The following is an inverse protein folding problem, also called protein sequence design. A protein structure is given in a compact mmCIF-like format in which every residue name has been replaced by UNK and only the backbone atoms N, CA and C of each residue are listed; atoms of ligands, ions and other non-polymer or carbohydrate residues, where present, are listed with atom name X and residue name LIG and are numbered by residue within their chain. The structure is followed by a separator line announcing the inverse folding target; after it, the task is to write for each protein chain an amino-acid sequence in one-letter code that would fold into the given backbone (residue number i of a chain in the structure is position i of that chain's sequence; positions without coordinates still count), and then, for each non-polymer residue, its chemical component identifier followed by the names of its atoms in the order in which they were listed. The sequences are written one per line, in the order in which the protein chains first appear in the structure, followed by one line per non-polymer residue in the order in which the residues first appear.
data_IF_619824220292
#
_entry.id   IF_619824220292
#
_cell.length_a   1.000
_cell.length_b   1.000
_cell.length_c   1.000
_cell.angle_alpha   90.00
_cell.angle_beta   90.00
_cell.angle_gamma   90.00
#
_symmetry.space_group_name_H-M   'P 1'
#
loop_
_entity.id
_entity.type
_entity.pdbx_description
1 polymer ?
#
# COMPACT_ATOMS: atom_id res chain seq x y z
N UNK A 1 -7.29 14.51 -15.59
CA UNK A 1 -6.14 14.07 -16.26
C UNK A 1 -4.48 14.73 -15.64
N UNK A 2 -3.95 14.17 -14.86
CA UNK A 2 -3.04 14.10 -13.84
C UNK A 2 -1.62 13.88 -15.19
N UNK A 3 -1.17 14.29 -15.36
CA UNK A 3 0.09 14.44 -15.69
C UNK A 3 1.23 14.29 -15.22
N UNK A 4 2.16 13.21 -14.80
CA UNK A 4 3.50 12.82 -14.39
C UNK A 4 4.42 13.58 -15.01
N UNK A 5 4.94 14.42 -14.62
CA UNK A 5 6.36 15.23 -15.39
C UNK A 5 7.63 15.24 -15.04
N UNK A 6 7.81 14.26 -13.63
CA UNK A 6 9.62 14.18 -13.74
C UNK A 6 9.90 12.54 -14.63
N UNK A 7 10.71 12.40 -15.21
CA UNK A 7 11.58 11.27 -15.63
C UNK A 7 12.75 10.77 -14.32
N UNK A 8 12.03 9.87 -13.99
CA UNK A 8 12.69 8.77 -12.99
C UNK A 8 13.84 7.95 -13.58
N UNK A 9 15.26 8.60 -14.08
CA UNK A 9 16.13 7.30 -14.28
C UNK A 9 16.31 6.01 -13.07
N UNK A 10 15.90 4.70 -13.92
CA UNK A 10 16.01 3.40 -12.61
C UNK A 10 17.16 2.68 -13.19
N UNK A 11 17.70 2.45 -12.08
CA UNK A 11 18.25 1.16 -11.96
C UNK A 11 17.89 0.08 -11.88
N UNK A 12 18.24 -0.63 -13.26
CA UNK A 12 17.52 -2.23 -13.50
C UNK A 12 18.40 -3.15 -12.13
N UNK A 13 17.65 -3.85 -11.35
CA UNK A 13 18.32 -4.85 -10.50
C UNK A 13 17.61 -6.27 -10.57
N UNK A 14 18.26 -7.20 -11.52
CA UNK A 14 17.37 -8.55 -11.88
C UNK A 14 18.18 -9.67 -11.11
N UNK A 15 18.07 -10.58 -10.21
CA UNK A 15 18.70 -11.73 -9.75
C UNK A 15 18.82 -12.32 -10.86
N UNK A 16 19.27 -13.55 -10.63
CA UNK A 16 20.65 -14.59 -11.96
C UNK A 16 18.58 -15.59 -12.06
N UNK A 17 18.23 -16.00 -11.24
CA UNK A 17 16.72 -16.39 -11.31
C UNK A 17 15.38 -15.59 -11.20
N UNK A 18 15.64 -14.56 -11.66
CA UNK A 18 14.73 -13.38 -11.96
C UNK A 18 13.77 -13.09 -10.42
N UNK A 19 13.55 -13.81 -9.59
CA UNK A 19 13.02 -13.42 -8.43
C UNK A 19 13.14 -12.10 -7.38
N UNK A 20 14.31 -11.52 -8.07
CA UNK A 20 14.04 -10.13 -7.54
C UNK A 20 14.26 -9.79 -8.60
N UNK A 21 13.37 -8.14 -8.75
CA UNK A 21 13.61 -7.19 -10.06
C UNK A 21 13.05 -5.71 -9.55
N UNK A 22 14.13 -5.11 -9.53
CA UNK A 22 13.79 -3.50 -9.96
C UNK A 22 14.03 -2.35 -10.96
N UNK A 23 13.48 -1.42 -11.02
CA UNK A 23 13.72 -0.79 -12.26
C UNK A 23 12.70 -1.63 -13.93
N UNK A 24 11.86 -2.85 -13.60
CA UNK A 24 11.61 -3.12 -14.69
C UNK A 24 10.27 -3.14 -14.41
N UNK A 25 9.80 -3.08 -15.61
CA UNK A 25 8.33 -2.86 -16.03
C UNK A 25 7.20 -3.90 -15.87
N UNK A 26 6.64 -3.28 -15.18
CA UNK A 26 4.96 -4.57 -14.47
C UNK A 26 4.57 -4.47 -15.70
N UNK A 27 3.86 -3.74 -16.33
CA UNK A 27 3.09 -3.63 -17.65
C UNK A 27 3.81 -4.66 -18.81
N UNK A 28 4.80 -4.44 -18.93
CA UNK A 28 5.72 -5.35 -19.87
C UNK A 28 6.79 -6.40 -19.23
N UNK A 29 6.07 -6.92 -18.68
CA UNK A 29 7.19 -7.59 -17.87
C UNK A 29 7.56 -8.84 -18.04
N UNK A 30 8.63 -9.82 -18.91
CA UNK A 30 8.52 -10.90 -19.63
C UNK A 30 8.18 -11.99 -18.27
N UNK A 31 8.02 -11.78 -17.11
CA UNK A 31 7.97 -13.09 -16.08
C UNK A 31 6.41 -12.32 -15.68
N UNK A 32 5.48 -13.58 -16.02
CA UNK A 32 4.03 -13.57 -15.91
C UNK A 32 3.47 -13.54 -14.50
N UNK A 33 4.66 -13.79 -13.49
CA UNK A 33 4.80 -13.48 -11.77
C UNK A 33 4.39 -12.04 -11.90
N UNK A 34 5.08 -11.39 -12.61
CA UNK A 34 5.17 -10.08 -11.90
C UNK A 34 4.68 -9.06 -13.27
N UNK A 35 4.03 -9.71 -14.43
CA UNK A 35 3.03 -8.92 -15.16
C UNK A 35 1.46 -8.90 -14.66
N UNK A 36 1.35 -7.41 -15.15
CA UNK A 36 0.10 -6.62 -14.88
C UNK A 36 -0.05 -5.69 -16.01
N UNK A 37 -1.29 -5.81 -16.33
CA UNK A 37 -1.53 -4.53 -17.72
C UNK A 37 -2.05 -3.06 -16.91
N UNK A 38 -1.31 -2.49 -15.92
CA UNK A 38 -1.64 -1.50 -14.81
C UNK A 38 -2.37 -0.39 -15.29
N UNK A 39 -1.70 0.08 -16.60
CA UNK A 39 -2.51 1.39 -17.12
C UNK A 39 -3.76 1.16 -17.69
N UNK A 40 -4.49 -0.16 -17.65
CA UNK A 40 -5.49 -0.41 -17.91
C UNK A 40 -6.50 -0.11 -16.55
N UNK A 41 -5.69 0.12 -15.39
CA UNK A 41 -6.31 -0.43 -14.11
C UNK A 41 -6.96 1.61 -13.51
N UNK A 42 -7.96 1.84 -12.98
CA UNK A 42 -8.49 2.98 -12.70
C UNK A 42 -8.43 3.20 -11.11
N UNK A 43 -8.02 2.07 -10.24
CA UNK A 43 -7.48 1.98 -8.81
C UNK A 43 -5.91 2.28 -8.74
N UNK A 44 -5.31 2.11 -10.29
CA UNK A 44 -3.72 2.38 -9.77
C UNK A 44 -3.36 4.10 -9.96
N UNK A 45 -3.07 4.65 -9.24
CA UNK A 45 -2.64 5.93 -9.99
C UNK A 45 -1.58 6.34 -11.33
N UNK A 46 -0.55 5.24 -11.06
CA UNK A 46 0.56 5.75 -12.26
C UNK A 46 -0.05 4.55 -13.60
N UNK A 47 1.06 4.97 -14.20
CA UNK A 47 0.76 4.28 -15.31
C UNK A 47 1.52 2.50 -15.96
N UNK A 48 2.73 2.87 -14.69
CA UNK A 48 3.23 1.42 -14.51
C UNK A 48 4.05 1.67 -13.23
N UNK A 49 4.13 0.03 -12.89
CA UNK A 49 4.88 0.05 -11.48
C UNK A 49 6.67 -0.60 -11.87
N UNK A 50 7.51 -0.04 -11.36
CA UNK A 50 8.93 0.00 -11.48
C UNK A 50 9.99 -0.96 -10.08
N UNK A 51 8.90 -1.19 -9.60
CA UNK A 51 9.29 -1.60 -7.97
C UNK A 51 10.17 -2.70 -7.97
N UNK A 52 10.66 -2.80 -6.57
CA UNK A 52 11.26 -4.15 -6.20
C UNK A 52 10.09 -5.50 -6.66
N UNK A 53 10.33 -6.80 -6.51
CA UNK A 53 9.46 -7.92 -6.67
C UNK A 53 8.19 -8.03 -5.33
N UNK A 54 8.50 -7.74 -4.45
CA UNK A 54 7.23 -7.39 -2.92
C UNK A 54 6.51 -6.52 -3.63
N UNK A 55 6.95 -5.41 -4.05
CA UNK A 55 6.32 -4.25 -4.41
C UNK A 55 5.25 -4.68 -5.50
N UNK A 56 5.71 -5.18 -6.79
CA UNK A 56 5.14 -5.74 -7.73
C UNK A 56 4.11 -7.00 -6.98
N UNK A 57 4.45 -7.92 -6.30
CA UNK A 57 3.95 -8.98 -5.38
C UNK A 57 2.46 -8.44 -4.75
N UNK A 58 2.99 -6.43 -3.89
CA UNK A 58 1.26 -6.60 -3.19
C UNK A 58 0.52 -5.80 -4.08
N UNK A 59 1.21 -5.49 -5.00
CA UNK A 59 0.14 -4.16 -6.52
C UNK A 59 -0.55 -5.99 -7.21
N UNK A 60 -0.15 -6.86 -7.12
CA UNK A 60 -1.12 -7.88 -7.68
C UNK A 60 -2.37 -8.80 -6.29
N UNK A 61 -1.48 -8.45 -5.14
CA UNK A 61 -2.55 -8.82 -4.18
C UNK A 61 -4.14 -7.75 -4.47
N UNK A 62 -3.13 -6.21 -4.30
CA UNK A 62 -4.70 -5.45 -4.34
C UNK A 62 -5.54 -6.02 -5.85
N UNK A 63 -4.39 -6.02 -6.92
CA UNK A 63 -5.81 -5.97 -7.69
C UNK A 63 -6.55 -7.74 -7.65
N UNK A 64 -6.04 -8.29 -6.72
CA UNK A 64 -6.59 -9.30 -7.10
C UNK A 64 -8.16 -9.09 -5.43
N UNK A 65 -8.16 -8.04 -4.50
CA UNK A 65 -8.99 -8.12 -4.29
C UNK A 65 -9.49 -6.55 -4.25
N UNK A 66 -9.45 -5.87 -5.54
CA UNK A 66 -9.96 -4.88 -6.20
C UNK A 66 -11.80 -4.73 -6.20
N UNK A 67 -12.48 -6.24 -6.71
CA UNK A 67 -13.60 -5.94 -7.03
C UNK A 67 -14.29 -6.53 -5.41
N UNK A 68 -13.80 -6.97 -4.13
CA UNK A 68 -14.46 -7.23 -3.36
C UNK A 68 -14.31 -5.18 -2.60
N UNK A 69 -12.92 -4.69 -2.73
CA UNK A 69 -12.90 -3.52 -1.76
C UNK A 69 -13.88 -2.31 -2.71
N UNK A 70 -13.81 -2.06 -3.94
CA UNK A 70 -15.04 -1.85 -4.76
C UNK A 70 -16.65 -1.94 -4.81
N UNK A 71 -16.97 -3.48 -3.78
CA UNK A 71 -18.06 -3.78 -3.61
C UNK A 71 -18.29 -2.97 -2.32
N UNK A 72 -17.38 -2.36 -1.26
CA UNK A 72 -17.80 -1.93 0.00
C UNK A 72 -17.48 -0.16 0.08
N UNK A 73 -16.07 0.32 -0.97
CA UNK A 73 -16.03 1.46 -1.28
C UNK A 73 -16.47 2.28 -2.77
N UNK A 74 -16.33 3.43 -2.62
CA UNK A 74 -17.40 3.98 -3.71
C UNK A 74 -15.55 4.55 -4.47
N UNK A 75 -14.48 4.93 -3.72
CA UNK A 75 -13.47 5.02 -4.39
C UNK A 75 -12.25 4.18 -3.40
N UNK A 76 -11.50 3.88 -4.34
CA UNK A 76 -10.43 2.93 -4.13
C UNK A 76 -9.05 3.46 -4.99
N UNK A 77 -8.18 3.94 -3.99
CA UNK A 77 -7.12 4.27 -5.27
C UNK A 77 -5.17 3.65 -4.37
N UNK A 78 -4.67 2.93 -5.08
CA UNK A 78 -3.61 2.86 -4.98
C UNK A 78 -2.33 3.43 -5.10
N UNK A 79 -1.63 4.26 -4.68
CA UNK A 79 -0.48 5.65 -4.74
C UNK A 79 0.65 4.86 -4.37
N UNK A 80 1.93 4.57 -5.82
CA UNK A 80 3.27 4.07 -4.90
C UNK A 80 3.66 5.81 -4.66
N UNK A 81 3.95 5.81 -3.39
CA UNK A 81 4.97 6.78 -3.11
C UNK A 81 5.77 6.74 -3.53
N UNK A 82 6.61 8.11 -4.60
CA UNK A 82 7.62 8.16 -5.16
C UNK A 82 8.90 9.60 -4.34
N UNK A 83 8.57 9.52 -3.46
CA UNK A 83 8.99 10.47 -2.47
C UNK A 83 8.21 11.65 -1.56
N UNK A 84 6.83 11.83 -2.40
CA UNK A 84 5.55 13.00 -1.76
C UNK A 84 5.63 12.88 -1.15
N UNK A 85 5.11 12.10 0.22
CA UNK A 85 5.29 12.56 1.71
C UNK A 85 6.39 11.81 2.64
N UNK A 86 5.87 12.05 4.01
CA UNK A 86 6.51 11.39 5.09
C UNK A 86 5.64 11.08 5.98
N UNK A 87 5.43 10.32 7.26
CA UNK A 87 4.47 10.13 7.80
C UNK A 87 5.84 10.44 9.36
N UNK A 88 5.62 11.44 10.44
CA UNK A 88 6.41 11.94 11.33
C UNK A 88 5.60 11.40 12.61
N UNK A 89 6.29 10.44 13.46
CA UNK A 89 6.23 10.59 14.91
C UNK A 89 6.54 11.63 15.14
N UNK A 90 5.14 11.85 16.37
CA UNK A 90 5.38 13.03 17.00
C UNK A 90 6.70 13.24 18.89
N UNK A 91 6.95 11.81 18.98
CA UNK A 91 7.65 11.63 19.92
C UNK A 91 8.88 11.79 20.18
N UNK A 92 9.50 11.36 18.84
CA UNK A 92 10.55 11.30 18.73
C UNK A 92 11.67 12.03 16.79
N UNK A 93 10.41 12.20 16.64
CA UNK A 93 10.80 13.44 15.37
C UNK A 93 10.97 12.14 13.53
N UNK A 94 10.94 11.07 14.07
CA UNK A 94 11.05 10.00 13.04
C UNK A 94 10.43 10.24 12.15
N UNK A 95 10.97 9.89 11.30
CA UNK A 95 10.17 10.03 9.46
C UNK A 95 10.31 8.83 9.26
N UNK A 96 8.37 8.13 8.55
CA UNK A 96 8.35 7.04 7.35
C UNK A 96 7.88 7.76 5.75
N UNK A 97 8.42 6.99 5.70
CA UNK A 97 8.06 7.14 3.63
C UNK A 97 7.30 6.21 3.52
N UNK A 98 5.86 5.69 3.44
CA UNK A 98 5.93 4.37 3.15
C UNK A 98 5.53 4.18 1.82
N UNK A 99 6.05 2.82 1.37
CA UNK A 99 5.65 2.96 0.02
C UNK A 99 4.78 2.49 -0.42
N UNK A 100 4.02 2.36 0.14
CA UNK A 100 2.19 2.90 -1.12
C UNK A 100 1.44 3.47 0.21
N UNK A 101 0.34 4.03 -0.64
CA UNK A 101 -0.86 4.42 0.02
C UNK A 101 -1.83 4.14 -0.33
N UNK A 102 -2.65 3.17 -0.10
CA UNK A 102 -4.07 2.83 -0.29
C UNK A 102 -5.40 3.64 -0.23
N UNK A 103 -5.86 4.83 -0.60
CA UNK A 103 -7.03 4.82 -0.29
C UNK A 103 -8.16 5.04 -0.80
N UNK A 104 -8.98 4.87 0.30
CA UNK A 104 -10.46 3.94 0.23
C UNK A 104 -11.72 5.47 0.87
N UNK A 105 -12.63 5.63 0.15
CA UNK A 105 -13.91 6.39 0.60
C UNK A 105 -15.11 5.09 0.82
N UNK A 106 -15.61 5.18 2.12
CA UNK A 106 -16.98 4.53 2.56
C UNK A 106 -18.06 4.91 1.53
N UNK A 107 -18.89 3.93 1.35
CA UNK A 107 -20.30 4.05 0.32
C UNK A 107 -21.51 4.68 1.41
N UNK A 108 -21.80 5.56 1.51
CA UNK A 108 -23.19 6.38 2.13
C UNK A 108 -22.95 6.34 3.60
N UNK A 109 -22.28 6.82 4.17
CA UNK A 109 -22.47 7.23 5.99
C UNK A 109 -22.78 8.58 5.43
N UNK A 110 -23.52 9.16 6.62
CA UNK A 110 -23.53 10.34 7.17
C UNK A 110 -22.51 11.05 7.24
N UNK A 111 -21.38 10.66 7.82
CA UNK A 111 -20.12 11.28 7.91
C UNK A 111 -19.23 10.25 6.50
N UNK A 112 -18.60 10.98 6.05
CA UNK A 112 -17.60 10.22 4.79
C UNK A 112 -16.64 10.18 5.61
N UNK A 113 -16.60 8.58 5.87
CA UNK A 113 -15.08 8.18 6.43
C UNK A 113 -13.90 7.80 5.24
N UNK A 114 -13.03 8.25 5.07
CA UNK A 114 -11.98 8.29 4.49
C UNK A 114 -10.48 7.52 5.09
N UNK A 115 -10.08 6.88 4.53
CA UNK A 115 -9.02 5.67 4.72
C UNK A 115 -7.92 5.88 3.85
N UNK A 116 -6.70 5.87 4.87
CA UNK A 116 -5.41 5.87 3.89
C UNK A 116 -4.69 4.74 5.09
N UNK A 117 -4.51 4.04 4.11
CA UNK A 117 -3.81 3.17 4.72
C UNK A 117 -2.14 2.44 3.87
N UNK A 118 -1.22 2.75 5.34
CA UNK A 118 0.07 3.08 4.72
C UNK A 118 0.85 1.25 4.45
N UNK A 119 1.50 0.95 3.75
CA UNK A 119 1.98 0.00 3.48
C UNK A 119 3.51 -0.13 2.64
N UNK A 120 4.52 -1.10 3.26
CA UNK A 120 5.82 -1.43 3.09
C UNK A 120 5.80 -2.62 2.75
N UNK A 121 6.15 -3.23 1.53
CA UNK A 121 6.58 -4.63 0.81
C UNK A 121 7.89 -4.37 1.02
N UNK A 122 8.13 -6.07 1.78
CA UNK A 122 9.44 -6.00 2.63
C UNK A 122 9.87 -7.56 2.10
N UNK A 123 11.43 -7.97 2.03
CA UNK A 123 11.78 -9.19 1.20
C UNK A 123 12.32 -9.05 2.74
N UNK A 124 12.02 -10.92 3.02
CA UNK A 124 12.29 -11.26 3.96
C UNK A 124 14.09 -11.25 4.91
N UNK A 125 14.37 -11.03 4.24
CA UNK A 125 16.06 -10.28 4.82
C UNK A 125 15.96 -9.11 5.20
N UNK A 126 15.67 -8.02 4.70
CA UNK A 126 15.09 -7.21 5.37
C UNK A 126 14.23 -6.77 6.36
N UNK A 127 13.18 -7.49 7.05
CA UNK A 127 12.27 -7.49 8.04
C UNK A 127 12.66 -7.02 9.50
N UNK A 128 14.12 -8.21 9.41
CA UNK A 128 14.40 -7.49 11.26
C UNK A 128 15.35 -6.24 11.04
N UNK A 129 16.20 -5.39 10.33
CA UNK A 129 16.64 -4.20 9.85
C UNK A 129 15.84 -3.20 10.08
N UNK A 130 14.65 -3.68 9.71
CA UNK A 130 13.38 -2.25 9.27
C UNK A 130 12.28 -2.76 10.18
N UNK A 131 12.67 -3.05 11.11
CA UNK A 131 11.37 -3.43 12.49
C UNK A 131 10.88 -2.29 13.14
N UNK A 132 11.32 -1.34 13.52
CA UNK A 132 11.01 -0.22 13.90
C UNK A 132 10.07 0.70 12.69
N UNK A 133 10.17 0.15 11.43
CA UNK A 133 9.23 0.86 10.56
C UNK A 133 7.53 -0.28 10.59
N UNK A 134 7.83 -0.93 11.42
CA UNK A 134 6.68 -1.90 11.01
C UNK A 134 6.13 -1.59 12.60
N UNK A 135 6.92 -1.43 14.08
CA UNK A 135 6.36 -0.86 14.85
C UNK A 135 5.50 0.78 15.14
N UNK A 136 6.78 1.68 14.03
CA UNK A 136 5.61 2.76 13.58
C UNK A 136 4.33 2.72 12.92
N UNK A 137 4.67 1.73 12.27
CA UNK A 137 2.63 1.34 11.51
C UNK A 137 1.98 1.29 12.64
N UNK A 138 2.39 0.27 13.15
CA UNK A 138 1.58 -0.28 14.50
C UNK A 138 1.00 0.78 15.46
N UNK A 139 1.87 1.77 15.83
CA UNK A 139 1.44 2.84 16.75
C UNK A 139 0.65 3.84 15.99
N UNK A 140 0.86 4.22 14.70
CA UNK A 140 -0.08 5.22 14.06
C UNK A 140 -1.54 4.60 13.38
N UNK A 141 -1.78 3.15 13.84
CA UNK A 141 -3.34 2.42 14.02
C UNK A 141 -3.43 2.52 15.21
N UNK A 142 -2.79 2.73 16.09
CA UNK A 142 -3.45 2.34 17.37
C UNK A 142 -3.76 4.33 17.83
N UNK A 143 -3.12 4.92 17.65
CA UNK A 143 -3.23 6.29 17.84
C UNK A 143 -4.41 7.17 16.90
N UNK A 144 -5.08 6.41 15.76
CA UNK A 144 -5.75 6.63 15.02
C UNK A 144 -7.26 5.70 15.40
N UNK A 145 -7.48 4.59 15.92
CA UNK A 145 -8.21 3.80 16.70
C UNK A 145 -8.91 4.79 17.82
N UNK A 146 -7.66 5.68 18.74
CA UNK A 146 -8.64 6.11 19.73
C UNK A 146 -9.17 7.62 19.02
N UNK A 147 -8.54 8.01 18.41
CA UNK A 147 -8.99 9.92 18.05
C UNK A 147 -8.82 9.98 16.56
N UNK A 148 -10.26 9.33 15.77
CA UNK A 148 -10.06 9.81 14.40
C UNK A 148 -9.90 11.85 14.27
N UNK A 149 -8.92 11.54 13.70
CA UNK A 149 -8.73 13.01 13.32
C UNK A 149 -9.81 13.80 12.28
N UNK A 150 -10.71 14.42 12.71
CA UNK A 150 -11.38 15.51 12.07
C UNK A 150 -10.66 16.54 11.18
N UNK A 151 -10.86 16.10 10.06
CA UNK A 151 -9.71 17.21 8.94
C UNK A 151 -11.21 18.25 7.66
N UNK A 152 -11.62 19.10 8.42
CA UNK A 152 -12.58 19.72 7.97
C UNK A 152 -14.17 19.60 8.23
N UNK A 153 -14.89 20.30 8.33
CA UNK A 153 -16.33 20.39 8.61
C UNK A 153 -17.43 19.43 8.25
N UNK A 154 -16.48 18.20 7.80
CA UNK A 154 -17.72 16.54 7.61
C UNK A 154 -16.80 15.46 7.37
N UNK A 155 -15.80 15.63 6.73
CA UNK A 155 -15.23 13.85 6.54
C UNK A 155 -14.27 13.83 7.79
N UNK A 156 -14.23 12.56 8.19
CA UNK A 156 -13.62 11.76 9.50
C UNK A 156 -12.31 11.00 8.16
N UNK A 157 -11.36 11.00 8.44
CA UNK A 157 -10.27 10.64 8.72
C UNK A 157 -9.66 9.40 9.25
N UNK A 158 -9.37 8.14 8.90
CA UNK A 158 -8.99 7.00 9.36
C UNK A 158 -7.19 6.99 8.97
N UNK A 159 -6.75 6.90 9.67
CA UNK A 159 -4.70 6.65 9.51
C UNK A 159 -4.48 4.78 10.05
N UNK A 160 -4.47 4.49 9.10
CA UNK A 160 -4.44 2.22 9.33
C UNK A 160 -2.82 2.63 8.85
N UNK A 161 -1.64 1.72 9.72
CA UNK A 161 -0.58 1.04 9.26
C UNK A 161 -0.72 -0.30 9.33
N UNK A 162 -0.34 -1.06 7.86
CA UNK A 162 -0.49 -2.46 8.23
C UNK A 162 1.33 -2.98 8.83
N UNK A 163 1.27 -4.01 9.38
CA UNK A 163 2.42 -5.00 9.07
C UNK A 163 2.93 -5.08 7.48
N UNK A 164 4.32 -5.56 7.76
CA UNK A 164 4.63 -5.48 6.62
C UNK A 164 4.41 -6.63 5.81
N UNK A 165 3.60 -6.15 4.34
CA UNK A 165 3.55 -7.61 3.11
C UNK A 165 5.06 -7.80 2.66
N UNK A 166 4.90 -9.40 3.06
CA UNK A 166 5.94 -10.10 2.15
C UNK A 166 5.12 -11.04 1.42
N UNK A 167 5.51 -11.50 0.61
CA UNK A 167 4.35 -12.69 -0.61
C UNK A 167 4.94 -14.31 -0.27
N UNK A 168 5.78 -14.38 1.07
CA UNK A 168 5.87 -15.42 1.61
C UNK A 168 5.80 -15.78 3.24
N UNK A 169 4.84 -16.69 2.71
CA UNK A 169 4.90 -17.44 4.58
C UNK A 169 4.45 -16.65 5.42
N UNK A 170 4.75 -16.46 7.16
CA UNK A 170 4.00 -16.06 7.95
C UNK A 170 3.37 -14.71 7.98
N UNK A 171 4.90 -13.99 7.55
CA UNK A 171 4.47 -12.48 7.42
C UNK A 171 3.17 -11.85 6.68
N UNK A 172 2.75 -12.78 5.10
CA UNK A 172 1.92 -12.80 4.68
C UNK A 172 0.76 -12.88 4.96
N UNK A 173 0.23 -13.77 6.30
CA UNK A 173 -0.69 -14.41 7.00
C UNK A 173 -0.70 -13.51 7.77
N UNK A 174 0.05 -12.29 8.43
CA UNK A 174 -0.41 -11.41 9.76
C UNK A 174 -0.51 -10.32 8.61
N UNK A 175 -0.03 -9.99 7.67
CA UNK A 175 -0.74 -8.74 7.10
C UNK A 175 -2.22 -9.08 6.48
N UNK A 176 -2.62 -9.83 5.83
CA UNK A 176 -3.68 -10.51 5.14
C UNK A 176 -4.40 -10.18 6.24
N UNK A 177 -4.38 -11.00 7.22
CA UNK A 177 -5.42 -10.75 8.45
C UNK A 177 -6.03 -9.26 8.61
N UNK A 178 -4.79 -8.93 8.79
CA UNK A 178 -4.65 -7.14 9.65
C UNK A 178 -5.26 -6.40 8.25
N UNK A 179 -5.20 -7.09 7.05
CA UNK A 179 -6.02 -5.76 5.80
C UNK A 179 -7.27 -5.96 5.66
N UNK A 180 -7.49 -7.60 5.89
CA UNK A 180 -9.13 -7.65 5.73
C UNK A 180 -9.95 -7.40 7.39
N UNK A 181 -9.25 -7.40 8.02
CA UNK A 181 -9.75 -6.80 9.39
C UNK A 181 -9.94 -5.22 9.16
N UNK A 182 -9.08 -4.83 8.89
CA UNK A 182 -9.19 -3.30 8.79
C UNK A 182 -10.07 -2.32 7.89
N UNK A 183 -10.03 -3.15 6.34
CA UNK A 183 -10.80 -2.88 5.25
C UNK A 183 -12.56 -3.82 5.52
N UNK A 184 -12.28 -4.17 6.57
CA UNK A 184 -14.09 -4.82 6.81
C UNK A 184 -14.46 -5.97 5.89
N UNK A 185 -13.56 -6.71 4.91
CA UNK A 185 -13.40 -7.82 4.40
C UNK A 185 -13.19 -8.54 4.84
N UNK A 186 -13.63 -9.12 6.00
CA UNK A 186 -13.65 -10.50 6.71
C UNK A 186 -14.92 -10.81 6.74
N UNK A 187 -15.07 -12.10 6.29
CA UNK A 187 -16.71 -12.63 6.25
C UNK A 187 -16.75 -12.42 7.86
N UNK A 188 -18.75 -12.44 7.70
CA UNK A 188 -19.19 -12.42 9.21
C UNK A 188 -19.29 -13.50 9.05
N UNK A 189 -18.52 -13.95 10.30
CA UNK A 189 -19.03 -15.68 10.61
C UNK A 189 -20.48 -16.21 11.13
#
# INVERSE_FOLDING_TARGET
VYKVVDDKVLQVVVSDDGSQQYGVSMKTNPEDDFRLPIHQKDWYVYEDNFGTSEEKYFVKYINNMIDDLKGKYDDVYLLRNEGLFKVFRFSDGKALEPDFVLFMREKETKEKLNYQIFVEPKGGHLIAEDKWKEEFLEEVQEDSNINPSTLYDCELFKLVGLPFYNHSDVQFLKFEESFKKETGLQESE
#
